data_IF_326991162945
#
_entry.id   IF_326991162945
#
_cell.length_a   1.000
_cell.length_b   1.000
_cell.length_c   1.000
_cell.angle_alpha   90.00
_cell.angle_beta   90.00
_cell.angle_gamma   90.00
#
_symmetry.space_group_name_H-M   'P 1'
#
loop_
_entity.id
_entity.type
_entity.pdbx_description
1 polymer ?
#
# COMPACT_ATOMS: atom_id res chain seq x y z
N UNK A 1 -4.63 -18.13 -2.63
CA UNK A 1 -3.85 -17.49 -4.56
C UNK A 1 -2.47 -16.84 -4.13
N UNK A 2 -1.55 -16.97 -4.39
CA UNK A 2 -0.21 -16.02 -4.40
C UNK A 2 -0.58 -14.68 -5.02
N UNK A 3 0.15 -14.10 -4.54
CA UNK A 3 -0.25 -12.34 -4.81
C UNK A 3 0.50 -12.33 -6.46
N UNK A 4 -0.27 -11.35 -7.35
CA UNK A 4 0.67 -11.73 -8.75
C UNK A 4 1.66 -10.59 -8.62
N UNK A 5 2.64 -10.31 -9.56
CA UNK A 5 3.93 -9.71 -9.91
C UNK A 5 3.54 -8.41 -9.89
N UNK A 6 2.32 -7.96 -10.64
CA UNK A 6 1.88 -6.64 -10.71
C UNK A 6 1.74 -6.33 -9.36
N UNK A 7 0.54 -6.63 -8.51
CA UNK A 7 -0.01 -6.37 -7.32
C UNK A 7 1.56 -6.01 -6.65
N UNK A 8 2.42 -7.23 -6.52
CA UNK A 8 3.40 -7.08 -5.62
C UNK A 8 4.47 -5.99 -5.65
N UNK A 9 4.45 -5.83 -7.02
CA UNK A 9 5.38 -4.07 -7.65
C UNK A 9 4.54 -3.08 -6.81
N UNK A 10 3.26 -2.84 -7.18
CA UNK A 10 2.54 -1.65 -6.55
C UNK A 10 2.37 -1.73 -4.66
N UNK A 11 2.47 -2.98 -4.24
CA UNK A 11 2.67 -3.13 -2.80
C UNK A 11 3.86 -2.61 -2.19
N UNK A 12 4.94 -3.31 -2.67
CA UNK A 12 6.52 -2.24 -2.46
C UNK A 12 6.45 -1.05 -2.83
N UNK A 13 5.93 -0.23 -3.67
CA UNK A 13 5.77 1.05 -4.40
C UNK A 13 5.26 2.06 -3.24
N UNK A 14 4.26 1.10 -2.30
CA UNK A 14 3.44 1.83 -1.20
C UNK A 14 4.08 1.22 0.14
N UNK A 15 5.42 0.63 0.54
CA UNK A 15 5.87 0.35 1.29
C UNK A 15 7.34 0.94 1.71
N UNK A 16 7.30 1.10 0.49
CA UNK A 16 9.16 2.27 0.24
C UNK A 16 9.41 3.13 1.38
N UNK A 17 8.43 3.89 0.91
CA UNK A 17 8.25 5.34 1.57
C UNK A 17 8.07 4.88 3.05
N UNK A 18 7.92 4.07 3.51
CA UNK A 18 7.17 4.14 5.01
C UNK A 18 8.07 3.01 5.62
N UNK A 19 9.38 2.40 4.72
CA UNK A 19 10.26 1.16 5.22
C UNK A 19 11.32 1.76 6.78
N UNK A 20 11.37 3.28 6.58
CA UNK A 20 12.55 3.39 7.40
C UNK A 20 11.54 3.90 8.42
N UNK A 21 10.09 4.49 8.66
CA UNK A 21 8.75 5.41 9.71
C UNK A 21 8.94 4.28 11.09
N UNK A 22 8.72 4.88 11.90
CA UNK A 22 8.57 4.49 13.47
C UNK A 22 7.07 3.84 13.20
N UNK A 23 6.07 4.59 12.73
CA UNK A 23 4.63 4.28 12.12
C UNK A 23 4.21 4.26 11.05
N UNK A 24 4.16 3.83 10.63
CA UNK A 24 3.45 3.62 8.89
C UNK A 24 2.38 4.17 8.74
N UNK A 25 1.31 3.56 10.03
CA UNK A 25 -0.03 4.53 9.72
C UNK A 25 0.02 6.58 9.68
N UNK A 26 0.79 6.63 10.39
CA UNK A 26 1.77 8.18 10.17
C UNK A 26 1.68 9.07 9.28
N UNK A 27 2.34 7.97 8.11
CA UNK A 27 2.69 8.49 6.85
C UNK A 27 1.28 8.49 5.35
N UNK A 28 -0.13 8.00 5.84
CA UNK A 28 -0.63 7.56 5.32
C UNK A 28 -0.74 8.79 4.45
N UNK A 29 -1.23 10.27 5.28
CA UNK A 29 -1.91 11.32 4.72
C UNK A 29 -1.07 11.39 3.35
N UNK A 30 0.51 11.61 3.85
CA UNK A 30 1.12 11.79 2.76
C UNK A 30 1.23 10.56 1.83
N UNK A 31 0.93 9.57 1.81
CA UNK A 31 1.32 8.40 0.57
C UNK A 31 -0.18 8.97 -0.24
N UNK A 32 -1.31 9.24 0.43
CA UNK A 32 -2.49 9.34 0.09
C UNK A 32 -1.98 10.96 -1.01
N UNK A 33 -1.61 11.94 -0.57
CA UNK A 33 -1.01 12.91 -1.59
C UNK A 33 -0.51 12.36 -2.54
N UNK A 34 0.93 12.01 -3.00
CA UNK A 34 1.17 11.37 -3.80
C UNK A 34 0.67 10.42 -4.78
N UNK A 35 -0.05 9.55 -4.20
CA UNK A 35 -1.09 8.47 -4.97
C UNK A 35 -1.77 9.44 -5.70
N UNK A 36 -2.67 10.11 -5.04
CA UNK A 36 -4.17 10.79 -5.54
C UNK A 36 -3.76 12.10 -6.44
N UNK A 37 -2.62 12.78 -5.90
CA UNK A 37 -2.81 14.11 -6.34
C UNK A 37 -1.61 14.44 -7.35
N UNK A 38 -0.42 13.93 -7.10
CA UNK A 38 0.50 13.85 -7.68
C UNK A 38 0.79 13.19 -8.96
N UNK A 39 0.29 11.81 -8.82
CA UNK A 39 0.20 10.71 -9.47
C UNK A 39 1.93 10.44 -10.36
N UNK A 40 2.56 10.42 -9.13
CA UNK A 40 3.93 10.60 -9.52
C UNK A 40 4.51 8.93 -9.91
N UNK A 41 3.70 8.29 -9.72
CA UNK A 41 3.61 6.39 -9.42
C UNK A 41 3.25 6.26 -11.06
N UNK A 42 3.47 5.30 -11.42
CA UNK A 42 2.76 4.17 -12.91
C UNK A 42 1.58 3.77 -13.10
N UNK A 43 1.37 4.16 -11.43
CA UNK A 43 -0.32 3.39 -11.59
C UNK A 43 -1.57 4.36 -10.96
N UNK A 44 -2.54 3.95 -11.27
CA UNK A 44 -4.36 4.82 -11.17
C UNK A 44 -4.57 4.16 -9.35
N UNK A 45 -4.69 5.32 -9.13
CA UNK A 45 -5.43 5.35 -7.27
C UNK A 45 -6.43 3.88 -7.45
N UNK A 46 -7.24 3.57 -8.58
CA UNK A 46 -7.56 2.07 -9.00
C UNK A 46 -7.48 1.21 -8.43
N UNK A 47 -6.02 0.95 -9.46
CA UNK A 47 -4.77 0.21 -9.76
C UNK A 47 -4.46 -0.31 -8.21
N UNK A 48 -4.21 1.00 -7.61
CA UNK A 48 -3.29 0.60 -5.88
C UNK A 48 -4.20 -0.12 -5.04
N UNK A 49 -5.84 0.80 -5.06
CA UNK A 49 -7.13 -0.03 -4.59
C UNK A 49 -7.10 -1.45 -4.72
N UNK A 50 -7.18 -2.38 -5.59
CA UNK A 50 -7.52 -3.39 -6.81
C UNK A 50 -6.01 -3.99 -5.69
N UNK A 51 -4.78 -3.04 -5.85
CA UNK A 51 -3.47 -4.26 -5.74
C UNK A 51 -3.41 -4.81 -3.84
N UNK A 52 -4.37 -4.01 -3.54
CA UNK A 52 -4.05 -3.77 -1.85
C UNK A 52 -4.83 -4.53 -1.72
N UNK A 53 -6.32 -4.78 -2.27
CA UNK A 53 -7.41 -5.60 -2.00
C UNK A 53 -6.65 -6.97 -2.35
N UNK A 54 -6.28 -7.41 -3.14
CA UNK A 54 -5.39 -8.67 -3.71
C UNK A 54 -4.49 -9.32 -2.33
N UNK A 55 -3.92 -8.09 -2.32
CA UNK A 55 -2.86 -7.95 -0.91
C UNK A 55 -3.16 -9.03 0.25
N UNK A 56 -4.16 -7.84 0.27
CA UNK A 56 -5.11 -8.10 1.82
C UNK A 56 -5.36 -9.46 1.86
N UNK A 57 -6.15 -10.26 0.85
CA UNK A 57 -6.74 -11.39 0.33
C UNK A 57 -5.80 -12.64 0.53
N UNK A 58 -4.34 -12.45 0.52
CA UNK A 58 -3.15 -13.55 0.31
C UNK A 58 -3.02 -13.90 1.35
N UNK A 59 -2.30 -14.91 1.35
CA UNK A 59 -1.65 -15.96 2.43
C UNK A 59 -0.24 -15.20 2.59
N UNK A 60 0.39 -14.62 1.60
CA UNK A 60 1.68 -14.36 1.49
C UNK A 60 2.06 -13.19 2.90
N UNK A 61 3.37 -13.27 3.14
CA UNK A 61 3.89 -12.17 4.26
C UNK A 61 4.39 -10.92 3.62
N UNK A 62 3.20 -9.83 3.52
CA UNK A 62 3.67 -8.98 2.85
C UNK A 62 4.81 -8.25 3.50
N UNK A 63 5.55 -8.42 4.54
CA UNK A 63 6.14 -7.81 5.19
C UNK A 63 7.63 -8.27 4.62
N UNK A 64 7.30 -9.72 3.86
CA UNK A 64 8.62 -10.00 3.10
C UNK A 64 8.77 -9.30 1.59
N UNK A 65 7.99 -8.61 1.46
CA UNK A 65 8.32 -7.87 0.08
C UNK A 65 9.21 -6.85 -0.52
N UNK A 66 9.72 -6.30 0.81
CA UNK A 66 10.69 -5.20 0.67
C UNK A 66 11.54 -5.34 2.28
N UNK A 67 12.79 -5.30 2.41
CA UNK A 67 13.26 -5.31 3.64
C UNK A 67 13.06 -4.01 4.63
N UNK A 68 12.25 -4.42 6.25
CA UNK A 68 11.95 -3.54 6.60
C UNK A 68 11.32 -4.10 8.25
N UNK A 69 11.53 -3.06 8.96
CA UNK A 69 11.09 -3.52 10.61
C UNK A 69 9.71 -3.65 11.05
N UNK A 70 9.13 -3.64 10.24
CA UNK A 70 7.82 -3.90 10.45
C UNK A 70 7.00 -4.94 10.03
N UNK A 71 6.25 -5.66 11.33
CA UNK A 71 5.02 -6.72 10.88
C UNK A 71 4.78 -6.85 10.12
N UNK A 72 4.34 -8.30 9.40
CA UNK A 72 3.03 -8.34 8.23
C UNK A 72 1.55 -7.57 8.91
N UNK A 73 1.17 -7.66 10.35
CA UNK A 73 0.33 -7.20 10.73
C UNK A 73 -0.01 -5.75 10.53
N UNK A 74 1.13 -5.41 10.93
CA UNK A 74 1.35 -3.68 10.80
C UNK A 74 1.60 -3.39 9.23
N UNK A 75 1.80 -3.44 8.43
CA UNK A 75 1.74 -3.98 6.60
C UNK A 75 0.41 -3.69 6.57
N UNK A 76 -0.21 -4.94 6.62
CA UNK A 76 -1.76 -5.30 6.49
C UNK A 76 -2.94 -3.93 7.35
N UNK A 77 -2.35 -3.68 8.40
CA UNK A 77 -3.25 -2.44 8.77
C UNK A 77 -2.83 -0.98 7.91
N UNK A 78 -1.92 -1.11 7.57
CA UNK A 78 -1.09 0.29 6.58
C UNK A 78 -2.00 0.00 5.42
N UNK A 79 -1.63 -0.71 4.69
CA UNK A 79 -2.42 -0.95 3.09
C UNK A 79 -3.80 -1.02 3.50
N UNK A 80 -4.63 -1.05 4.27
CA UNK A 80 -6.17 -1.41 4.50
C UNK A 80 -6.26 0.08 4.75
N UNK A 81 -5.92 0.85 5.42
CA UNK A 81 -5.83 2.16 6.02
C UNK A 81 -5.87 2.96 4.24
N UNK A 82 -4.32 2.84 3.52
CA UNK A 82 -4.60 3.51 2.21
C UNK A 82 -5.64 2.92 1.36
N UNK A 83 -6.29 1.99 1.52
CA UNK A 83 -6.54 1.27 0.42
C UNK A 83 -8.19 2.07 1.01
N UNK A 84 -8.63 2.49 2.18
CA UNK A 84 -10.05 3.16 2.30
C UNK A 84 -9.17 5.01 2.23
N UNK A 85 -8.78 5.29 2.56
CA UNK A 85 -8.09 6.75 2.43
C UNK A 85 -8.61 6.93 0.50
N UNK A 86 -7.90 5.77 -0.11
CA UNK A 86 -8.16 6.05 -1.70
C UNK A 86 -9.76 6.38 -2.20
N UNK A 87 -10.00 5.39 -1.53
CA UNK A 87 -11.82 5.34 -1.90
C UNK A 87 -12.51 5.97 -1.21
N UNK A 88 -12.41 7.04 0.09
CA UNK A 88 -13.15 8.13 0.02
C UNK A 88 -12.59 9.62 -0.67
N UNK A 89 -11.20 9.41 -0.90
CA UNK A 89 -10.41 10.73 -2.43
C UNK A 89 -11.42 10.55 -3.43
N UNK A 90 -11.69 9.16 -4.08
CA UNK A 90 -11.94 8.65 -5.46
C UNK A 90 -13.91 9.14 -5.24
N UNK A 91 -14.21 8.74 -4.54
CA UNK A 91 -15.87 9.74 -3.89
C UNK A 91 -16.40 10.72 -3.90
N UNK A 92 -15.26 11.35 -3.65
CA UNK A 92 -15.60 13.26 -3.88
C UNK A 92 -14.94 13.66 -5.45
#
# INVERSE_FOLDING_TARGET
MPLSVRSAGLIRALIYPVQFDDNPLEAVDRVIDTVVRTRSLDATPEEYRSGIREALTSADRLSDLIPQDHSDDVIRRYLAEVARRIEVASAQ
#
